data_IF_389900233787
#
_entry.id   IF_389900233787
#
_cell.length_a   1.000
_cell.length_b   1.000
_cell.length_c   1.000
_cell.angle_alpha   90.00
_cell.angle_beta   90.00
_cell.angle_gamma   90.00
#
_symmetry.space_group_name_H-M   'P 1'
#
loop_
_entity.id
_entity.type
_entity.pdbx_description
1 polymer ?
#
# COMPACT_ATOMS: atom_id res chain seq x y z
N UNK A 1 -22.43 12.00 1.69
CA UNK A 1 -21.77 10.30 2.10
C UNK A 1 -21.82 9.87 0.33
N UNK A 2 -20.39 9.50 -0.12
CA UNK A 2 -20.18 9.41 -1.02
C UNK A 2 -19.61 8.01 -0.66
N UNK A 3 -20.13 6.87 -1.79
CA UNK A 3 -20.13 5.33 -1.33
C UNK A 3 -19.30 4.83 -2.66
N UNK A 4 -17.82 3.88 -2.69
CA UNK A 4 -17.49 2.97 -3.45
C UNK A 4 -17.89 1.78 -3.06
N UNK A 5 -18.51 0.83 -3.91
CA UNK A 5 -18.86 -0.68 -3.59
C UNK A 5 -17.60 -0.98 -4.02
N UNK A 6 -17.07 -2.50 -3.45
CA UNK A 6 -16.02 -2.83 -3.83
C UNK A 6 -16.22 -3.81 -5.53
N UNK A 7 -17.37 -4.06 -5.86
CA UNK A 7 -17.67 -4.21 -7.37
C UNK A 7 -17.63 -2.83 -8.42
N UNK A 8 -17.95 -1.24 -7.50
CA UNK A 8 -17.33 -0.40 -8.75
C UNK A 8 -16.48 0.25 -8.70
N UNK A 9 -15.24 -0.19 -7.51
CA UNK A 9 -14.27 -0.18 -7.71
C UNK A 9 -13.12 -0.24 -8.29
N UNK A 10 -12.29 0.70 -9.29
CA UNK A 10 -11.49 1.07 -10.52
C UNK A 10 -10.28 0.06 -10.46
N UNK A 11 -10.09 -0.67 -10.99
CA UNK A 11 -7.90 -0.74 -11.01
C UNK A 11 -7.42 0.61 -11.86
N UNK A 12 -6.68 0.71 -10.72
CA UNK A 12 -4.97 1.69 -11.18
C UNK A 12 -3.80 0.57 -11.37
N UNK A 13 -3.19 1.65 -12.06
CA UNK A 13 -1.41 1.17 -12.16
C UNK A 13 -0.79 1.43 -10.99
N UNK A 14 -0.26 1.14 -10.53
CA UNK A 14 0.61 1.29 -9.23
C UNK A 14 2.21 0.92 -9.86
N UNK A 15 2.67 2.75 -10.32
CA UNK A 15 4.07 2.43 -10.65
C UNK A 15 4.73 1.94 -9.93
N UNK A 16 5.91 1.12 -10.31
CA UNK A 16 7.38 0.07 -9.68
C UNK A 16 6.91 -0.59 -9.31
N UNK A 17 5.33 -1.49 -8.97
CA UNK A 17 4.99 -1.95 -8.43
C UNK A 17 4.86 -3.35 -9.70
N UNK A 18 5.04 -4.67 -9.06
CA UNK A 18 4.66 -5.87 -9.65
C UNK A 18 4.45 -7.22 -9.29
N UNK A 19 3.33 -7.79 -10.06
CA UNK A 19 2.30 -9.10 -9.46
C UNK A 19 1.51 -8.79 -8.08
N UNK A 20 0.63 -7.10 -8.48
CA UNK A 20 -0.02 -6.59 -7.57
C UNK A 20 -1.38 -5.95 -8.41
N UNK A 21 -1.99 -6.31 -7.98
CA UNK A 21 -3.89 -5.63 -8.14
C UNK A 21 -4.36 -4.49 -7.35
N UNK A 22 -4.46 -3.55 -7.92
CA UNK A 22 -4.75 -2.33 -6.93
C UNK A 22 -6.33 -1.45 -7.38
N UNK A 23 -6.93 -1.64 -6.52
CA UNK A 23 -8.30 -0.59 -6.58
C UNK A 23 -8.31 0.37 -5.70
N UNK A 24 -8.41 1.68 -6.52
CA UNK A 24 -9.26 2.88 -5.95
C UNK A 24 -10.40 2.72 -5.28
N UNK A 25 -10.28 3.23 -3.79
CA UNK A 25 -11.25 3.15 -2.95
C UNK A 25 -12.23 4.26 -2.72
N UNK A 26 -11.11 5.62 -2.13
CA UNK A 26 -11.81 7.15 -2.34
C UNK A 26 -10.69 7.73 -2.36
N UNK A 27 -10.61 9.03 -3.01
CA UNK A 27 -9.97 10.18 -3.55
C UNK A 27 -9.28 10.27 -4.67
N UNK A 28 -8.67 10.84 -5.03
CA UNK A 28 -8.15 11.14 -6.42
C UNK A 28 -9.50 11.06 -7.28
N UNK A 29 -9.34 9.65 -8.09
CA UNK A 29 -10.44 10.03 -9.47
C UNK A 29 -11.88 9.68 -8.63
N UNK A 30 -11.93 8.52 -7.36
CA UNK A 30 -12.75 7.90 -7.01
C UNK A 30 -13.91 8.62 -6.24
N UNK A 31 -13.17 9.97 -5.81
CA UNK A 31 -14.54 10.52 -5.34
C UNK A 31 -13.54 12.32 -4.76
N UNK A 32 -14.79 13.30 -4.09
CA UNK A 32 -14.38 15.13 -4.14
C UNK A 32 -13.39 14.41 -2.53
N UNK A 33 -12.47 13.80 -2.29
CA UNK A 33 -12.19 13.92 -0.99
C UNK A 33 -10.42 14.21 -1.43
N UNK A 34 -10.65 15.48 -0.48
CA UNK A 34 -9.11 16.51 -0.20
C UNK A 34 -7.61 15.60 0.67
N UNK A 35 -7.78 14.97 1.46
CA UNK A 35 -7.27 14.90 2.52
C UNK A 35 -6.40 13.87 2.24
N UNK A 36 -6.68 12.94 1.84
CA UNK A 36 -6.28 11.63 1.25
C UNK A 36 -6.99 10.77 0.62
N UNK A 37 -5.88 9.67 -0.12
CA UNK A 37 -6.25 8.53 -0.72
C UNK A 37 -6.42 7.15 -0.10
N UNK A 38 -7.51 6.45 -0.47
CA UNK A 38 -7.62 4.79 0.06
C UNK A 38 -7.58 4.23 -1.08
N UNK A 39 -7.00 2.98 -0.74
CA UNK A 39 -6.79 1.83 -2.08
C UNK A 39 -6.86 0.57 -1.34
N UNK A 40 -7.17 -0.33 -2.13
CA UNK A 40 -6.74 -1.72 -1.49
C UNK A 40 -5.83 -2.67 -2.78
N UNK A 41 -5.08 -3.09 -1.95
CA UNK A 41 -3.95 -3.62 -2.72
C UNK A 41 -3.68 -4.92 -2.45
N UNK A 42 -4.13 -6.13 -3.60
CA UNK A 42 -3.39 -7.56 -3.40
C UNK A 42 -2.48 -7.67 -4.23
N UNK A 43 -1.14 -8.35 -3.24
CA UNK A 43 0.19 -8.29 -3.28
C UNK A 43 -0.06 -9.76 -3.84
N UNK A 44 0.24 -10.55 -5.24
CA UNK A 44 0.24 -12.03 -5.21
C UNK A 44 1.53 -12.62 -4.52
N UNK A 45 1.66 -14.13 -4.81
CA UNK A 45 2.57 -14.61 -4.23
C UNK A 45 3.74 -14.04 -5.32
N UNK A 46 5.21 -13.86 -4.00
CA UNK A 46 6.13 -12.82 -4.74
C UNK A 46 5.96 -11.48 -5.56
N UNK A 47 4.74 -10.98 -5.41
CA UNK A 47 4.36 -9.78 -5.76
C UNK A 47 4.83 -8.33 -4.79
N UNK A 48 5.27 -7.56 -5.26
CA UNK A 48 6.05 -6.48 -4.53
C UNK A 48 6.08 -4.86 -4.85
N UNK A 49 6.83 -4.01 -4.94
CA UNK A 49 6.93 -2.73 -5.26
C UNK A 49 8.77 -2.07 -5.04
N UNK A 50 9.29 -1.61 -6.01
CA UNK A 50 10.33 -1.22 -6.04
C UNK A 50 10.51 -0.33 -4.99
N UNK A 51 12.06 0.27 -4.39
CA UNK A 51 12.44 1.01 -3.74
C UNK A 51 12.34 2.27 -3.94
N UNK A 52 11.19 2.98 -3.51
CA UNK A 52 10.62 4.37 -3.73
C UNK A 52 10.71 5.38 -2.41
N UNK A 53 10.61 6.62 -2.44
CA UNK A 53 10.05 7.78 -1.56
C UNK A 53 9.02 8.26 -2.46
N UNK A 54 8.14 9.44 -1.71
CA UNK A 54 7.43 10.03 -2.11
C UNK A 54 7.08 11.08 -0.82
N UNK A 55 6.86 12.21 -1.28
CA UNK A 55 6.47 13.71 -0.40
C UNK A 55 5.04 13.10 0.57
N UNK A 56 4.81 12.06 0.18
CA UNK A 56 3.52 11.84 1.07
C UNK A 56 3.54 10.54 2.35
N UNK A 57 3.29 11.11 3.08
CA UNK A 57 2.76 9.87 4.30
C UNK A 57 2.14 8.55 3.45
N UNK A 58 2.48 7.92 4.31
CA UNK A 58 1.31 6.38 3.80
C UNK A 58 0.86 5.56 5.32
N UNK A 59 0.17 5.17 5.33
CA UNK A 59 -0.49 4.02 6.37
C UNK A 59 -0.86 2.87 5.47
N UNK A 60 -0.59 1.73 6.14
CA UNK A 60 -0.62 0.08 5.61
C UNK A 60 -1.03 -0.13 6.78
N UNK A 61 -2.06 -0.73 6.17
CA UNK A 61 -3.23 -1.72 7.19
C UNK A 61 -3.35 -3.24 6.21
N UNK A 62 -2.42 -4.65 6.90
CA UNK A 62 -2.86 -5.71 6.25
C UNK A 62 -3.95 -6.04 7.00
N UNK A 63 -4.84 -6.32 6.04
CA UNK A 63 -6.63 -7.04 6.19
C UNK A 63 -5.71 -8.16 6.03
N UNK A 64 -5.29 -9.17 5.37
CA UNK A 64 -5.27 -11.00 5.43
C UNK A 64 -3.94 -11.14 4.66
N UNK A 65 -3.16 -12.07 5.50
CA UNK A 65 -2.12 -12.29 4.79
C UNK A 65 -0.68 -11.58 5.61
N UNK A 66 0.24 -12.03 4.80
CA UNK A 66 1.63 -11.12 5.43
C UNK A 66 2.22 -10.39 4.81
N UNK A 67 2.75 -9.25 4.78
CA UNK A 67 3.59 -8.61 3.87
C UNK A 67 4.90 -8.29 5.05
N UNK A 68 6.01 -8.03 3.79
CA UNK A 68 6.89 -7.97 4.61
C UNK A 68 7.56 -6.44 3.98
N UNK A 69 7.34 -5.81 4.64
CA UNK A 69 7.96 -4.28 4.74
C UNK A 69 9.24 -3.84 4.84
N UNK A 70 9.93 -3.00 4.11
CA UNK A 70 11.75 -2.67 4.07
C UNK A 70 11.60 -1.52 4.04
N UNK A 71 12.69 -0.98 4.92
CA UNK A 71 12.95 0.58 4.97
C UNK A 71 14.39 0.48 5.28
N UNK A 72 14.64 1.74 5.67
CA UNK A 72 15.68 2.34 5.75
C UNK A 72 16.53 3.21 7.09
N UNK A 73 17.68 2.81 8.11
CA UNK A 73 17.45 3.08 9.03
C UNK A 73 19.53 3.75 8.51
N UNK A 74 19.43 5.03 8.25
CA UNK A 74 20.81 5.13 7.73
C UNK A 74 21.02 4.27 6.43
N UNK A 75 22.40 3.54 6.17
CA UNK A 75 22.78 2.60 5.61
C UNK A 75 22.11 1.42 5.79
N UNK A 76 21.52 0.96 6.44
CA UNK A 76 21.03 -0.46 7.07
C UNK A 76 19.33 -0.60 6.25
N UNK A 77 19.56 -1.40 5.76
CA UNK A 77 18.00 -2.43 5.59
C UNK A 77 17.28 -2.86 6.66
N UNK A 78 15.91 -2.29 7.09
CA UNK A 78 15.47 -2.60 7.99
C UNK A 78 14.25 -3.35 7.58
N UNK A 79 14.09 -4.59 8.13
CA UNK A 79 13.38 -5.85 7.37
C UNK A 79 11.87 -6.08 8.48
N UNK A 80 10.60 -5.63 8.31
CA UNK A 80 9.50 -6.13 8.90
C UNK A 80 8.35 -6.51 8.55
N UNK A 81 8.04 -7.59 9.47
CA UNK A 81 6.66 -8.46 8.53
C UNK A 81 5.47 -7.86 9.65
N UNK A 82 4.43 -7.80 8.73
CA UNK A 82 2.96 -7.41 9.09
C UNK A 82 2.21 -8.47 8.87
N UNK A 83 1.18 -8.37 9.90
CA UNK A 83 0.19 -9.71 9.96
C UNK A 83 -1.13 -8.96 9.73
N UNK A 84 -2.27 -10.02 9.80
CA UNK A 84 -3.25 -9.69 9.83
C UNK A 84 -3.66 -8.14 10.62
N UNK A 85 -4.38 -7.51 10.71
CA UNK A 85 -4.77 -6.43 11.56
C UNK A 85 -3.38 -5.69 11.96
N UNK A 86 -2.59 -5.96 11.37
CA UNK A 86 -0.80 -4.94 12.00
C UNK A 86 -1.23 -3.48 11.14
N UNK A 87 -0.19 -2.59 11.35
CA UNK A 87 -0.20 -1.58 10.59
C UNK A 87 0.95 -0.88 10.76
N UNK A 88 1.06 -0.47 10.08
CA UNK A 88 2.74 0.70 9.96
C UNK A 88 2.66 2.00 9.43
N UNK A 89 3.29 2.82 9.56
CA UNK A 89 3.61 4.72 9.03
C UNK A 89 4.68 4.22 7.84
N UNK A 90 4.57 5.04 6.66
CA UNK A 90 5.86 5.48 6.25
C UNK A 90 5.46 7.00 5.72
N UNK A 91 6.74 7.77 6.48
CA UNK A 91 7.11 8.83 6.68
C UNK A 91 7.02 9.67 5.15
N UNK A 92 7.39 10.68 5.51
CA UNK A 92 7.47 11.90 4.33
C UNK A 92 9.02 11.76 4.09
N UNK A 93 8.93 11.16 2.68
CA UNK A 93 10.22 11.04 1.81
C UNK A 93 11.02 9.89 2.61
N UNK A 94 10.16 9.04 3.28
CA UNK A 94 10.93 7.95 3.96
C UNK A 94 10.67 6.67 2.57
N UNK A 95 11.89 6.30 2.34
CA UNK A 95 12.33 5.12 1.03
C UNK A 95 11.74 3.74 2.17
N UNK A 96 11.10 3.10 1.13
CA UNK A 96 10.69 2.02 1.49
C UNK A 96 10.45 0.70 0.44
N UNK A 97 10.05 -0.46 0.33
CA UNK A 97 9.94 -1.24 -0.63
C UNK A 97 9.05 -2.33 0.09
N UNK A 98 7.89 -3.10 -0.04
CA UNK A 98 7.09 -4.25 0.26
C UNK A 98 6.96 -5.44 -0.87
N UNK A 99 7.33 -6.62 -0.11
CA UNK A 99 7.05 -7.64 -0.37
C UNK A 99 6.30 -8.63 0.15
N UNK A 100 5.92 -9.58 -0.75
CA UNK A 100 4.72 -10.85 -0.31
C UNK A 100 5.93 -12.10 -0.22
N UNK A 101 6.73 -12.37 0.83
CA UNK A 101 7.65 -13.29 0.44
C UNK A 101 6.60 -14.82 0.90
N UNK A 102 5.24 -14.64 0.85
CA UNK A 102 5.23 -15.86 1.03
C UNK A 102 4.04 -16.73 -0.14
N UNK A 103 3.30 -18.05 -0.09
CA UNK A 103 2.70 -18.25 -0.96
C UNK A 103 1.03 -17.87 -0.61
N UNK A 104 0.64 -17.12 0.11
CA UNK A 104 -0.67 -16.52 0.14
C UNK A 104 -0.61 -15.08 -0.63
N UNK A 105 -1.96 -14.73 -0.92
CA UNK A 105 -2.56 -13.16 -1.23
C UNK A 105 -2.20 -12.29 0.09
N UNK A 106 -1.63 -11.43 0.13
CA UNK A 106 -1.52 -10.18 0.96
C UNK A 106 -2.58 -8.96 0.39
N UNK A 107 -3.76 -8.89 1.44
CA UNK A 107 -4.46 -7.85 1.04
C UNK A 107 -4.15 -6.81 2.06
N UNK A 108 -4.16 -5.42 1.66
CA UNK A 108 -3.42 -4.51 2.60
C UNK A 108 -3.85 -2.98 1.74
N UNK A 109 -4.55 -2.48 3.21
CA UNK A 109 -5.47 -1.06 2.74
C UNK A 109 -4.43 0.05 2.81
N UNK A 110 -4.19 0.81 1.93
CA UNK A 110 -3.27 1.71 1.68
C UNK A 110 -3.80 3.23 1.89
N UNK A 111 -3.47 3.92 2.73
CA UNK A 111 -4.09 5.41 2.65
C UNK A 111 -2.82 6.22 2.62
N UNK A 112 -3.21 7.08 1.49
CA UNK A 112 -1.89 8.21 0.98
C UNK A 112 -2.64 9.06 1.36
N UNK A 113 -1.53 10.70 2.19
CA UNK A 113 -1.56 11.72 2.33
C UNK A 113 -2.11 12.78 1.42
N UNK A 114 -2.49 13.88 1.01
CA UNK A 114 -2.13 14.67 -0.42
C UNK A 114 -1.76 15.18 0.31
N UNK A 115 -0.37 15.60 -1.25
CA UNK A 115 0.84 16.30 -1.04
C UNK A 115 0.59 17.89 -0.55
#
# INVERSE_FOLDING_TARGET
MQVTKIKDAKPYEAKLHWDVSALRLQGLEASKLESFSCSLSYFLPGGGCNWSSSPNEKVYVVLDGQATILTKEGDKEITTELGKLDSCVIGYNEERSVENRTNQVVTMLVIVSNS
#
